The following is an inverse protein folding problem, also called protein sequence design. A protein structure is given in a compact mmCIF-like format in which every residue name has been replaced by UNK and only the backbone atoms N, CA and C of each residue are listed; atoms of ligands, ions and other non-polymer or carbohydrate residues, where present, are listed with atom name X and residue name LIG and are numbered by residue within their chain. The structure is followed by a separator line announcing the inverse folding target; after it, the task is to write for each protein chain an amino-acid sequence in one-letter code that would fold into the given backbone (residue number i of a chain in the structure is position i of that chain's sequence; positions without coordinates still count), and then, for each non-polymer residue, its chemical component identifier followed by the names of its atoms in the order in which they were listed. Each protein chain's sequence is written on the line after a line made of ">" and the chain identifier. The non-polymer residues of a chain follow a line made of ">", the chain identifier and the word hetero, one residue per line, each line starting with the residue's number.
data_IF_751453886164
#
_entry.id   IF_751453886164
#
_cell.length_a   1.000
_cell.length_b   1.000
_cell.length_c   1.000
_cell.angle_alpha   90.00
_cell.angle_beta   90.00
_cell.angle_gamma   90.00
#
_symmetry.space_group_name_H-M   'P 1'
#
loop_
_entity.id
_entity.type
_entity.pdbx_description
1 polymer ?
#
# COMPACT_ATOMS: atom_id res chain seq x y z
N UNK A 1 11.00 70.39 -1.47
CA UNK A 1 9.99 69.07 -0.80
C UNK A 1 9.75 68.75 -2.67
N UNK A 2 9.36 68.89 -3.44
CA UNK A 2 8.84 67.98 -4.42
C UNK A 2 10.28 66.89 -5.04
N UNK A 3 11.56 67.21 -5.03
CA UNK A 3 12.13 66.54 -5.62
C UNK A 3 12.38 65.30 -4.31
N UNK A 4 12.45 65.34 -3.28
CA UNK A 4 12.33 64.11 -2.17
C UNK A 4 11.43 63.13 -2.68
N UNK A 5 10.22 63.50 -2.84
CA UNK A 5 8.97 62.95 -2.94
C UNK A 5 9.12 61.52 -3.95
N UNK A 6 9.42 62.40 -5.64
CA UNK A 6 9.66 61.62 -6.54
C UNK A 6 10.97 60.99 -6.48
N UNK A 7 11.53 60.62 -5.79
CA UNK A 7 13.13 59.91 -5.77
C UNK A 7 12.32 58.75 -4.54
N UNK A 8 11.19 58.98 -3.24
CA UNK A 8 10.79 57.91 -2.69
C UNK A 8 9.68 57.01 -3.47
N UNK A 9 8.87 57.84 -4.34
CA UNK A 9 8.00 57.29 -5.30
C UNK A 9 8.60 56.28 -6.30
N UNK A 10 10.01 56.51 -7.04
CA UNK A 10 10.86 55.88 -7.84
C UNK A 10 11.10 54.51 -6.96
N UNK A 11 11.48 54.92 -5.92
CA UNK A 11 12.00 54.03 -4.61
C UNK A 11 11.17 52.23 -4.35
N UNK A 12 9.76 53.39 -4.02
CA UNK A 12 8.95 52.60 -3.59
C UNK A 12 8.37 51.25 -5.34
N UNK A 13 8.59 51.47 -6.49
CA UNK A 13 8.01 51.07 -7.59
C UNK A 13 8.90 50.03 -7.74
N UNK A 14 10.64 50.35 -7.49
CA UNK A 14 11.38 49.59 -7.84
C UNK A 14 11.23 48.14 -6.96
N UNK A 15 10.82 48.64 -5.68
CA UNK A 15 11.33 47.57 -4.63
C UNK A 15 9.45 46.73 -4.97
N UNK A 16 8.72 47.18 -5.08
CA UNK A 16 7.29 46.59 -5.73
C UNK A 16 7.72 45.43 -6.64
N UNK A 17 8.49 46.18 -7.70
CA UNK A 17 8.90 45.28 -9.02
C UNK A 17 9.86 44.35 -8.66
N UNK A 18 10.91 44.42 -7.60
CA UNK A 18 12.01 43.37 -7.16
C UNK A 18 10.95 42.54 -6.57
N UNK A 19 9.82 42.73 -5.92
CA UNK A 19 9.17 41.46 -5.15
C UNK A 19 8.32 40.52 -5.79
N UNK A 20 7.65 41.01 -7.34
CA UNK A 20 7.38 40.54 -8.26
C UNK A 20 8.09 39.71 -8.97
N UNK A 21 8.96 39.86 -9.02
CA UNK A 21 9.90 39.00 -9.94
C UNK A 21 10.56 37.84 -8.84
N UNK A 22 10.74 38.37 -7.65
CA UNK A 22 10.98 37.30 -6.96
C UNK A 22 10.06 36.32 -6.44
N UNK A 23 8.72 36.48 -6.74
CA UNK A 23 7.40 35.66 -6.93
C UNK A 23 7.15 34.75 -7.90
N UNK A 24 8.12 34.56 -9.18
CA UNK A 24 8.42 33.86 -10.29
C UNK A 24 9.37 33.10 -10.14
N UNK A 25 9.69 32.32 -8.72
CA UNK A 25 10.00 31.13 -8.60
C UNK A 25 9.86 30.03 -9.56
N UNK A 26 10.09 29.77 -10.59
CA UNK A 26 9.46 28.46 -11.17
C UNK A 26 9.42 27.47 -10.06
N UNK A 27 8.52 27.09 -9.65
CA UNK A 27 8.84 25.63 -9.01
C UNK A 27 8.78 24.72 -10.26
N UNK A 28 10.37 24.53 -10.02
CA UNK A 28 10.93 23.36 -11.03
C UNK A 28 10.28 22.43 -10.73
N UNK A 29 9.36 21.89 -12.07
CA UNK A 29 8.64 20.80 -11.85
C UNK A 29 9.55 19.69 -11.20
N UNK A 30 10.08 18.81 -10.16
CA UNK A 30 10.64 18.11 -9.82
C UNK A 30 10.16 16.47 -10.64
N UNK A 31 11.23 16.85 -11.56
CA UNK A 31 11.28 15.38 -12.45
C UNK A 31 11.23 14.69 -12.03
N UNK A 32 9.64 13.52 -12.26
CA UNK A 32 9.60 12.28 -11.60
C UNK A 32 10.49 11.40 -12.10
N UNK A 33 11.54 10.52 -11.24
CA UNK A 33 12.14 9.28 -11.90
C UNK A 33 11.98 8.70 -12.01
N UNK A 34 12.06 7.94 -13.39
CA UNK A 34 11.14 7.10 -14.82
C UNK A 34 12.18 6.08 -14.34
N UNK A 35 11.54 4.73 -14.17
CA UNK A 35 12.12 3.40 -13.62
C UNK A 35 11.62 2.68 -15.12
N UNK A 36 12.61 2.17 -15.61
CA UNK A 36 12.41 1.39 -16.99
C UNK A 36 12.34 0.09 -16.59
N UNK A 37 11.64 -0.49 -16.75
CA UNK A 37 11.48 -2.13 -16.25
C UNK A 37 12.05 -2.99 -17.81
N UNK A 38 12.56 -2.64 -18.43
CA UNK A 38 12.83 -3.29 -20.29
C UNK A 38 13.59 -4.36 -19.96
N UNK A 39 14.85 -4.00 -18.53
CA UNK A 39 16.34 -4.65 -18.69
C UNK A 39 16.26 -5.19 -17.57
N UNK A 40 15.80 -6.42 -17.01
CA UNK A 40 15.51 -6.92 -16.10
C UNK A 40 16.31 -8.26 -15.94
N UNK A 41 17.79 -8.10 -15.15
CA UNK A 41 18.28 -9.81 -14.96
C UNK A 41 17.50 -10.19 -14.41
N UNK A 42 17.61 -11.57 -14.25
CA UNK A 42 16.92 -12.69 -13.38
C UNK A 42 18.11 -13.34 -12.74
N UNK A 43 17.70 -13.07 -11.27
CA UNK A 43 18.95 -13.78 -9.94
C UNK A 43 17.83 -14.49 -9.22
N UNK A 44 18.75 -15.10 -8.47
CA UNK A 44 18.05 -16.31 -7.30
C UNK A 44 17.76 -15.16 -6.06
N UNK A 45 16.95 -15.96 -4.79
CA UNK A 45 16.66 -15.42 -3.85
C UNK A 45 17.26 -15.45 -2.56
N UNK A 46 18.98 -16.20 -2.70
CA UNK A 46 19.73 -15.20 -2.62
C UNK A 46 20.56 -14.59 -3.10
N UNK A 47 20.58 -14.12 -3.92
CA UNK A 47 21.37 -13.04 -4.53
C UNK A 47 20.92 -11.83 -4.22
N UNK A 48 19.72 -11.67 -3.35
CA UNK A 48 18.60 -10.70 -3.47
C UNK A 48 18.66 -10.43 -1.63
N UNK A 49 18.73 -11.17 -1.15
CA UNK A 49 18.26 -11.54 0.40
C UNK A 49 19.41 -11.87 1.35
N UNK A 50 19.87 -11.41 2.15
CA UNK A 50 20.81 -12.12 3.42
C UNK A 50 20.35 -12.57 4.20
N UNK A 51 19.27 -12.74 4.63
CA UNK A 51 18.31 -13.27 5.63
C UNK A 51 17.05 -13.75 5.35
N UNK A 52 16.26 -15.03 5.63
CA UNK A 52 14.92 -14.74 5.72
C UNK A 52 14.57 -15.73 6.77
N UNK A 53 13.76 -14.67 7.46
CA UNK A 53 13.55 -15.52 8.71
C UNK A 53 11.82 -15.66 8.76
N UNK A 54 11.96 -16.90 9.78
CA UNK A 54 10.51 -17.67 9.51
C UNK A 54 9.69 -17.83 11.16
N UNK A 55 8.77 -17.24 10.84
CA UNK A 55 7.46 -16.86 12.41
C UNK A 55 6.45 -18.10 11.90
N UNK A 56 6.32 -18.91 12.55
CA UNK A 56 5.03 -19.38 12.92
C UNK A 56 3.85 -19.01 13.25
N UNK A 57 3.00 -19.10 12.39
CA UNK A 57 1.79 -18.28 13.24
C UNK A 57 1.12 -19.46 14.07
N UNK A 58 1.14 -19.47 15.04
CA UNK A 58 0.25 -20.59 16.11
C UNK A 58 -1.30 -20.19 16.24
N UNK A 59 -2.51 -20.56 15.90
CA UNK A 59 -3.55 -20.88 16.50
C UNK A 59 -3.36 -21.07 17.83
N UNK A 60 -4.80 -20.44 18.43
CA UNK A 60 -4.93 -21.24 19.72
C UNK A 60 -6.12 -22.78 19.04
N UNK A 61 -5.80 -23.50 19.96
CA UNK A 61 -6.58 -24.96 19.89
C UNK A 61 -8.22 -24.80 19.61
N UNK A 62 -8.76 -25.69 18.61
CA UNK A 62 -10.03 -25.65 17.74
C UNK A 62 -10.23 -24.03 17.20
N UNK A 63 -9.56 -22.96 17.26
CA UNK A 63 -8.82 -21.66 15.97
C UNK A 63 -8.25 -22.29 14.57
N UNK A 64 -8.66 -21.64 13.72
CA UNK A 64 -7.99 -22.03 12.37
C UNK A 64 -7.77 -20.62 11.39
N UNK A 65 -6.35 -19.86 10.93
CA UNK A 65 -6.29 -18.99 9.61
C UNK A 65 -7.38 -19.63 8.39
N UNK A 66 -7.93 -18.48 7.74
CA UNK A 66 -8.67 -18.70 6.86
C UNK A 66 -7.69 -18.31 5.74
N UNK A 67 -7.69 -18.16 4.35
CA UNK A 67 -7.25 -17.68 3.23
C UNK A 67 -6.71 -16.59 3.15
N UNK A 68 -5.72 -16.20 4.21
CA UNK A 68 -5.21 -14.64 4.58
C UNK A 68 -5.00 -13.52 3.14
N UNK A 69 -5.59 -12.87 3.23
CA UNK A 69 -5.87 -11.89 2.75
C UNK A 69 -5.10 -10.21 2.59
N UNK A 70 -4.81 -10.22 4.05
CA UNK A 70 -3.82 -8.70 4.23
C UNK A 70 -3.09 -9.40 5.40
N UNK A 71 -1.64 -8.93 5.57
CA UNK A 71 -0.88 -8.75 6.74
C UNK A 71 -0.74 -7.22 7.10
N UNK A 72 -0.94 -7.06 8.18
CA UNK A 72 -0.07 -5.87 9.20
C UNK A 72 1.08 -5.94 10.14
N UNK A 73 1.78 -5.48 9.58
CA UNK A 73 3.00 -5.69 10.81
C UNK A 73 3.61 -3.96 11.42
N UNK A 74 3.99 -4.38 12.72
CA UNK A 74 3.77 -3.28 13.37
C UNK A 74 5.41 -3.92 14.17
N UNK A 75 5.35 -3.11 15.26
CA UNK A 75 6.55 -3.32 16.21
C UNK A 75 6.61 -4.43 17.46
N UNK A 76 5.44 -4.67 17.78
CA UNK A 76 4.98 -5.65 18.82
C UNK A 76 3.86 -6.33 17.87
N UNK A 77 3.30 -6.42 17.01
CA UNK A 77 2.31 -7.24 16.82
C UNK A 77 2.48 -7.79 15.29
N UNK A 78 1.43 -9.09 14.47
CA UNK A 78 1.43 -9.09 13.44
C UNK A 78 -0.40 -9.43 13.21
N UNK A 79 -0.67 -8.04 12.69
CA UNK A 79 -2.50 -8.18 12.31
C UNK A 79 -2.91 -8.77 10.93
N UNK A 80 -3.14 -9.88 11.05
CA UNK A 80 -3.51 -10.81 10.25
C UNK A 80 -5.21 -11.05 10.00
N UNK A 81 -5.72 -10.16 8.81
CA UNK A 81 -7.10 -10.76 8.25
C UNK A 81 -7.23 -11.64 7.48
N UNK A 82 -8.13 -12.85 7.32
CA UNK A 82 -8.84 -13.61 6.47
C UNK A 82 -10.22 -13.23 5.76
N UNK A 83 -10.09 -14.13 5.09
CA UNK A 83 -11.09 -14.46 3.79
C UNK A 83 -12.67 -14.03 4.48
N UNK A 84 -12.66 -14.59 5.77
CA UNK A 84 -13.63 -14.38 6.61
C UNK A 84 -13.84 -12.93 7.38
N UNK A 85 -13.02 -12.17 6.90
CA UNK A 85 -13.16 -10.81 7.70
C UNK A 85 -12.81 -10.82 8.97
N UNK A 86 -12.37 -11.80 9.56
CA UNK A 86 -11.80 -12.38 10.86
C UNK A 86 -10.51 -11.48 10.91
N UNK A 87 -10.12 -10.25 11.33
CA UNK A 87 -8.99 -10.47 11.87
C UNK A 87 -7.95 -11.09 13.22
N UNK A 88 -6.97 -11.79 13.13
CA UNK A 88 -6.19 -12.06 14.44
C UNK A 88 -4.96 -11.49 14.50
N UNK A 89 -4.42 -11.38 15.90
CA UNK A 89 -3.53 -10.86 16.15
C UNK A 89 -2.53 -11.81 17.13
N UNK A 90 -1.36 -11.52 16.45
CA UNK A 90 -0.43 -12.64 16.89
C UNK A 90 1.34 -11.54 17.53
N UNK A 91 1.69 -11.90 18.58
CA UNK A 91 2.87 -11.12 18.86
C UNK A 91 3.74 -11.53 18.06
N UNK A 92 4.85 -10.76 18.36
CA UNK A 92 6.23 -11.20 17.03
C UNK A 92 6.94 -12.68 17.27
N UNK A 93 6.23 -12.89 18.22
CA UNK A 93 7.24 -14.71 17.86
C UNK A 93 6.05 -15.61 17.62
N UNK A 94 4.93 -15.12 16.88
CA UNK A 94 4.07 -15.87 16.40
C UNK A 94 2.67 -16.38 17.32
N UNK A 95 3.05 -16.11 18.40
CA UNK A 95 1.77 -16.78 19.17
C UNK A 95 0.71 -15.57 19.40
N UNK A 96 -0.52 -16.61 19.13
CA UNK A 96 -2.20 -16.23 19.15
C UNK A 96 -2.36 -15.05 20.42
N UNK A 97 -2.64 -13.86 20.63
CA UNK A 97 -3.09 -12.62 21.51
C UNK A 97 -4.27 -13.28 21.38
N UNK A 98 -5.22 -12.46 20.05
CA UNK A 98 -6.92 -12.48 20.48
C UNK A 98 -7.38 -12.65 18.67
N UNK A 99 -8.52 -12.74 18.60
CA UNK A 99 -9.31 -12.83 17.50
C UNK A 99 -10.14 -11.78 17.50
N UNK A 100 -10.85 -11.50 16.17
CA UNK A 100 -12.23 -10.33 16.22
C UNK A 100 -13.13 -11.67 15.59
N UNK A 101 -13.16 -12.89 15.86
CA UNK A 101 -14.25 -13.91 15.12
C UNK A 101 -15.04 -13.86 16.18
N UNK A 102 -15.41 -13.44 17.48
CA UNK A 102 -16.89 -13.16 18.12
C UNK A 102 -17.27 -11.60 18.13
N UNK A 103 -16.72 -10.73 17.28
CA UNK A 103 -17.16 -9.16 17.04
C UNK A 103 -17.58 -9.51 15.53
N UNK A 104 -17.68 -10.37 15.26
CA UNK A 104 -18.81 -10.47 13.47
C UNK A 104 -20.50 -10.73 13.96
N UNK A 105 -21.09 -9.72 13.09
CA UNK A 105 -22.39 -9.50 14.08
C UNK A 105 -23.15 -8.48 13.76
N UNK A 106 -24.01 -7.77 14.29
CA UNK A 106 -24.78 -6.69 14.28
C UNK A 106 -25.04 -5.59 15.54
N UNK A 107 -24.38 -6.43 16.45
CA UNK A 107 -24.56 -5.68 17.85
C UNK A 107 -23.67 -4.11 17.88
N UNK A 108 -23.89 -3.80 19.06
CA UNK A 108 -23.48 -2.30 19.27
C UNK A 108 -21.60 -2.23 19.44
N UNK A 109 -20.88 -3.62 19.67
CA UNK A 109 -19.84 -3.61 19.56
C UNK A 109 -19.14 -4.55 18.18
N UNK A 110 -19.97 -4.98 17.93
CA UNK A 110 -20.07 -5.99 16.41
C UNK A 110 -19.86 -5.10 15.58
N UNK A 111 -19.42 -6.06 14.22
CA UNK A 111 -18.97 -5.51 12.34
C UNK A 111 -19.85 -6.56 11.20
N UNK A 112 -20.15 -5.96 11.06
CA UNK A 112 -20.59 -7.18 9.64
C UNK A 112 -19.66 -7.15 8.49
N UNK A 113 -18.83 -5.84 8.28
CA UNK A 113 -18.38 -6.40 7.08
C UNK A 113 -16.92 -4.80 7.47
N UNK A 114 -15.92 -5.48 6.85
CA UNK A 114 -14.34 -5.30 7.17
C UNK A 114 -14.32 -4.29 5.33
N UNK A 115 -14.45 -3.68 5.49
CA UNK A 115 -14.03 -2.53 4.19
C UNK A 115 -12.16 -2.40 4.38
N UNK A 116 -11.70 -2.10 5.50
CA UNK A 116 -10.27 -2.17 5.64
C UNK A 116 -10.00 -1.97 6.84
N UNK A 117 -8.49 -1.96 7.74
CA UNK A 117 -8.59 -1.82 8.84
C UNK A 117 -6.62 -1.58 8.83
N UNK A 118 -6.27 -0.60 10.49
CA UNK A 118 -4.89 -0.52 10.21
C UNK A 118 -4.96 -1.01 11.67
N UNK A 119 -3.65 -1.15 12.40
CA UNK A 119 -3.01 -1.12 13.92
C UNK A 119 -2.45 0.13 13.67
N UNK A 120 -3.08 0.95 14.63
CA UNK A 120 -2.48 2.26 14.97
C UNK A 120 -1.59 2.27 15.85
N UNK A 121 -0.49 2.19 15.63
CA UNK A 121 0.90 2.27 16.38
C UNK A 121 1.05 3.41 17.69
N UNK A 122 0.39 4.54 16.97
CA UNK A 122 0.29 6.04 18.24
C UNK A 122 -0.27 5.84 19.91
N UNK A 123 -1.26 5.13 19.54
CA UNK A 123 -2.19 4.04 20.74
C UNK A 123 -2.51 2.85 20.64
N UNK A 124 -1.91 1.92 19.74
CA UNK A 124 -1.84 0.47 20.18
C UNK A 124 -2.98 0.07 19.53
N UNK A 125 -4.12 0.91 19.15
CA UNK A 125 -5.61 0.30 18.78
C UNK A 125 -5.50 -0.64 17.49
N UNK A 126 -6.80 -1.40 17.29
CA UNK A 126 -6.97 -2.26 16.33
C UNK A 126 -8.36 -1.08 15.55
N UNK A 127 -7.90 -0.56 14.52
CA UNK A 127 -8.89 -0.07 13.66
C UNK A 127 -9.44 -0.17 12.53
N UNK A 128 -10.85 -0.60 12.74
CA UNK A 128 -11.54 -0.91 11.85
C UNK A 128 -12.63 -0.54 11.32
N UNK A 129 -12.81 -0.22 9.60
CA UNK A 129 -13.61 0.38 8.68
C UNK A 129 -14.32 -0.09 8.29
N UNK A 130 -15.68 0.18 8.98
CA UNK A 130 -17.23 -0.47 8.50
C UNK A 130 -17.61 0.46 7.42
N UNK A 131 -19.02 0.17 6.16
CA UNK A 131 -19.34 0.89 5.57
C UNK A 131 -19.73 2.32 6.31
N UNK A 132 -19.97 2.12 7.67
CA UNK A 132 -20.74 4.15 8.04
C UNK A 132 -20.04 4.34 9.46
N UNK A 133 -19.01 3.69 10.59
CA UNK A 133 -17.84 3.59 11.48
C UNK A 133 -17.00 3.52 11.03
N UNK A 134 -16.06 3.74 11.91
CA UNK A 134 -14.48 3.69 12.36
C UNK A 134 -14.88 3.01 13.78
N UNK A 135 -14.29 1.92 14.07
CA UNK A 135 -14.29 1.01 15.18
C UNK A 135 -13.17 1.00 15.96
N UNK A 136 -12.65 1.42 17.02
CA UNK A 136 -11.48 1.41 17.57
C UNK A 136 -11.34 0.71 18.87
N UNK A 137 -11.03 -0.77 18.68
CA UNK A 137 -10.56 -1.54 19.48
C UNK A 137 -9.02 -1.48 20.13
N UNK A 138 -9.12 -2.56 21.65
CA UNK A 138 -7.80 -2.57 22.22
C UNK A 138 -7.31 -3.72 21.31
N UNK A 139 -5.46 -4.14 21.51
CA UNK A 139 -5.58 -5.35 20.87
C UNK A 139 -5.86 -6.82 21.32
N UNK A 140 -6.96 -6.73 22.40
CA UNK A 140 -7.91 -8.03 23.01
C UNK A 140 -9.03 -7.87 21.98
N UNK A 141 -9.62 -6.66 21.06
CA UNK A 141 -11.02 -6.91 20.77
C UNK A 141 -11.87 -6.09 21.52
N UNK A 142 -11.30 -5.36 22.88
CA UNK A 142 -12.54 -4.32 23.67
C UNK A 142 -12.75 -3.27 22.54
N UNK A 143 -13.97 -2.99 22.57
CA UNK A 143 -14.34 -1.48 21.58
C UNK A 143 -13.94 -0.63 22.92
N UNK A 144 -13.27 0.44 21.97
CA UNK A 144 -12.53 1.38 22.85
C UNK A 144 -13.41 2.84 22.47
N UNK A 145 -13.60 2.96 21.03
CA UNK A 145 -14.24 3.84 20.85
C UNK A 145 -15.66 3.38 19.33
N UNK A 146 -16.10 4.04 19.07
CA UNK A 146 -16.89 3.88 17.76
C UNK A 146 -17.03 5.28 17.08
N UNK A 147 -16.81 5.69 15.59
CA UNK A 147 -16.82 7.15 15.05
C UNK A 147 -17.52 6.97 14.37
N UNK A 148 -18.35 8.09 13.90
CA UNK A 148 -19.18 7.94 12.88
C UNK A 148 -18.48 8.27 11.64
N UNK A 149 -18.31 8.08 10.30
CA UNK A 149 -17.45 8.26 9.38
C UNK A 149 -18.79 9.16 8.27
N UNK A 150 -18.07 10.42 7.68
CA UNK A 150 -18.54 10.97 6.81
C UNK A 150 -19.10 10.15 5.96
N UNK A 151 -20.42 10.31 5.31
CA UNK A 151 -21.10 10.11 4.75
C UNK A 151 -21.41 10.82 3.19
N UNK A 152 -20.87 11.74 3.43
CA UNK A 152 -21.10 12.57 2.20
C UNK A 152 -19.80 13.99 1.84
N UNK A 153 -19.42 14.21 0.99
CA UNK A 153 -18.06 15.53 0.57
C UNK A 153 -19.17 16.45 0.26
N UNK A 154 -18.64 17.84 0.52
CA UNK A 154 -19.53 18.80 0.77
C UNK A 154 -19.27 19.61 -0.74
N UNK A 155 -19.08 18.67 -1.76
CA UNK A 155 -19.24 18.91 -3.28
C UNK A 155 -20.03 17.53 -3.82
N UNK A 156 -20.38 17.00 -3.55
CA UNK A 156 -20.68 15.89 -4.11
C UNK A 156 -22.45 15.37 -3.82
N UNK A 157 -23.11 15.52 -5.18
CA UNK A 157 -24.47 15.43 -5.00
C UNK A 157 -24.96 14.03 -4.72
N UNK A 158 -24.76 13.10 -4.95
CA UNK A 158 -25.40 12.11 -4.72
C UNK A 158 -25.14 10.34 -4.50
N UNK A 159 -23.80 10.45 -3.83
CA UNK A 159 -23.29 8.69 -3.62
C UNK A 159 -22.90 8.89 -2.53
N UNK A 160 -23.19 8.13 -1.70
CA UNK A 160 -23.05 7.61 -0.12
C UNK A 160 -21.11 7.66 0.12
N UNK A 161 -20.19 8.13 0.53
CA UNK A 161 -18.94 7.80 0.64
C UNK A 161 -18.71 6.46 1.38
N UNK A 162 -18.05 6.10 0.80
CA UNK A 162 -17.41 4.72 1.59
C UNK A 162 -15.98 4.73 1.18
N UNK A 163 -15.32 3.98 2.46
CA UNK A 163 -13.88 3.93 2.67
C UNK A 163 -12.84 2.34 2.61
N UNK A 164 -12.65 2.52 1.63
CA UNK A 164 -11.45 0.56 1.62
C UNK A 164 -10.26 0.24 2.26
N UNK A 165 -9.35 1.84 2.63
CA UNK A 165 -8.61 1.76 3.11
C UNK A 165 -8.71 2.79 4.36
N UNK A 166 -7.57 2.68 5.27
CA UNK A 166 -6.81 3.42 6.65
C UNK A 166 -5.55 3.29 6.82
N UNK A 167 -4.96 4.88 6.60
CA UNK A 167 -3.47 4.77 7.26
C UNK A 167 -3.65 5.94 8.95
N UNK A 168 -3.11 5.15 9.59
CA UNK A 168 -2.55 6.47 10.61
C UNK A 168 -1.41 7.11 10.53
N UNK A 169 -1.76 8.50 10.86
CA UNK A 169 -0.61 10.12 10.87
C UNK A 169 -0.61 10.03 12.08
N UNK A 170 -1.50 10.06 13.12
CA UNK A 170 -1.14 9.90 14.49
C UNK A 170 -2.67 8.81 15.31
N UNK A 171 -2.37 9.33 16.50
CA UNK A 171 -3.03 8.68 17.26
C UNK A 171 -4.78 8.54 17.23
N UNK A 172 -5.26 10.37 16.44
CA UNK A 172 -6.58 10.68 15.92
C UNK A 172 -6.62 11.04 14.74
N UNK A 173 -5.24 11.28 13.72
CA UNK A 173 -5.26 11.22 12.17
C UNK A 173 -5.08 10.71 11.72
N UNK A 174 -6.25 9.92 10.67
CA UNK A 174 -6.22 9.01 9.38
C UNK A 174 -6.01 9.36 8.21
N UNK A 175 -5.71 8.93 7.57
CA UNK A 175 -5.43 9.10 6.03
C UNK A 175 -6.82 7.98 6.17
N UNK A 176 -7.84 8.55 5.17
CA UNK A 176 -8.50 7.51 4.79
C UNK A 176 -9.06 7.43 2.55
N UNK A 177 -9.14 6.38 2.52
CA UNK A 177 -9.25 6.18 0.68
C UNK A 177 -10.33 5.93 0.36
N UNK A 178 -11.34 6.85 -0.28
CA UNK A 178 -12.89 6.35 -0.78
C UNK A 178 -12.75 5.33 -1.66
N UNK A 179 -13.78 4.46 -1.43
CA UNK A 179 -13.71 3.29 -2.58
C UNK A 179 -14.13 3.75 -3.70
N UNK A 180 -13.61 3.41 -4.93
CA UNK A 180 -13.60 4.02 -6.61
C UNK A 180 -15.38 3.91 -7.25
N UNK A 181 -16.50 4.35 -6.03
CA UNK A 181 -17.91 3.20 -6.76
C UNK A 181 -17.97 4.80 -7.54
N UNK A 182 -17.83 5.64 -7.97
CA UNK A 182 -18.49 6.81 -8.60
C UNK A 182 -17.19 7.43 -9.57
N UNK A 183 -15.91 6.83 -10.05
CA UNK A 183 -15.74 7.19 -10.48
C UNK A 183 -14.73 9.02 -10.44
N UNK A 184 -15.49 9.48 -9.67
CA UNK A 184 -14.89 11.21 -9.50
C UNK A 184 -14.05 11.38 -8.39
N UNK A 185 -13.86 9.83 -7.37
CA UNK A 185 -13.03 10.29 -6.26
C UNK A 185 -11.20 10.12 -6.44
N UNK A 186 -10.46 11.09 -6.48
CA UNK A 186 -9.11 11.58 -7.29
C UNK A 186 -8.31 11.74 -6.08
N UNK A 187 -9.08 11.14 -4.98
CA UNK A 187 -7.85 12.00 -3.13
C UNK A 187 -8.01 11.05 -2.38
N UNK A 188 -7.10 11.23 -1.23
CA UNK A 188 -7.01 10.60 0.25
C UNK A 188 -7.94 11.95 0.51
N UNK A 189 -8.51 11.28 1.84
CA UNK A 189 -9.05 12.48 3.03
C UNK A 189 -8.29 12.45 4.36
N UNK A 190 -7.66 13.20 5.02
CA UNK A 190 -7.40 13.37 6.04
C UNK A 190 -8.52 13.86 7.11
N UNK A 191 -8.39 12.69 7.79
CA UNK A 191 -10.45 12.44 9.11
C UNK A 191 -9.51 12.71 10.28
N UNK A 192 -9.85 13.30 11.04
CA UNK A 192 -9.94 13.31 12.59
C UNK A 192 -10.71 12.95 13.29
N UNK A 193 -10.33 11.44 13.69
CA UNK A 193 -11.46 10.72 14.81
C UNK A 193 -11.90 11.48 15.83
N UNK A 194 -11.01 12.23 16.92
CA UNK A 194 -11.49 12.86 17.36
C UNK A 194 -13.09 14.02 17.68
N UNK A 195 -13.18 14.74 16.53
CA UNK A 195 -14.16 15.75 16.32
C UNK A 195 -15.02 15.02 15.00
N UNK A 196 -14.38 13.95 14.62
CA UNK A 196 -15.21 13.20 13.34
C UNK A 196 -15.39 13.81 12.51
N UNK A 197 -14.35 14.72 11.85
CA UNK A 197 -14.25 15.90 10.41
C UNK A 197 -13.03 15.28 9.53
N UNK A 198 -13.51 15.95 8.48
CA UNK A 198 -12.69 15.86 7.32
C UNK A 198 -11.80 17.19 7.38
N UNK A 199 -10.43 16.99 7.84
CA UNK A 199 -9.69 18.17 7.68
C UNK A 199 -9.00 18.58 6.36
N UNK A 200 -8.97 17.76 5.72
CA UNK A 200 -8.39 17.87 4.10
C UNK A 200 -8.41 16.95 2.99
N UNK A 201 -8.74 17.42 2.22
CA UNK A 201 -8.17 16.32 0.93
C UNK A 201 -7.04 17.07 0.42
N UNK A 202 -6.32 15.13 -0.15
CA UNK A 202 -4.84 14.89 -0.22
C UNK A 202 -5.06 14.69 -1.99
N UNK A 203 -5.12 15.37 -2.60
CA UNK A 203 -5.34 15.07 -4.27
C UNK A 203 -3.83 14.61 -4.85
N UNK A 204 -4.11 13.76 -5.52
CA UNK A 204 -2.92 13.51 -6.52
C UNK A 204 -3.09 13.01 -7.96
N UNK A 205 -2.35 13.52 -8.55
CA UNK A 205 -3.09 13.26 -9.94
C UNK A 205 -2.73 11.92 -10.43
N UNK A 206 -3.80 11.15 -11.70
CA UNK A 206 -4.46 10.46 -12.00
C UNK A 206 -4.32 9.99 -13.36
N UNK A 207 -3.52 9.18 -14.03
CA UNK A 207 -3.55 9.02 -15.29
C UNK A 207 -4.46 8.22 -15.74
N UNK A 208 -5.23 8.03 -17.02
CA UNK A 208 -6.47 8.03 -17.54
C UNK A 208 -6.64 6.36 -17.15
N UNK A 209 -5.09 5.30 -17.04
CA UNK A 209 -5.06 3.77 -16.96
C UNK A 209 -5.19 4.18 -15.44
N UNK A 210 -4.98 4.73 -14.59
CA UNK A 210 -4.98 4.84 -12.95
C UNK A 210 -6.77 4.57 -12.90
N UNK A 211 -7.25 5.01 -13.58
CA UNK A 211 -8.96 4.86 -13.96
C UNK A 211 -9.20 3.37 -13.62
N UNK A 212 -8.87 2.30 -13.96
CA UNK A 212 -8.59 1.29 -14.30
C UNK A 212 -9.55 0.82 -12.52
N UNK A 213 -10.31 0.01 -12.33
CA UNK A 213 -11.02 -0.76 -11.07
C UNK A 213 -9.71 -1.85 -11.00
N UNK A 214 -8.49 -1.66 -11.01
CA UNK A 214 -8.05 -2.79 -10.25
C UNK A 214 -7.30 -2.94 -8.96
N UNK A 215 -7.89 -3.44 -8.52
CA UNK A 215 -7.51 -3.48 -6.82
C UNK A 215 -6.32 -3.36 -6.96
N UNK A 216 -5.15 -2.88 -6.80
CA UNK A 216 -4.04 -2.89 -6.01
C UNK A 216 -3.61 -3.36 -4.67
N UNK A 217 -2.84 -3.72 -4.02
CA UNK A 217 -2.55 -3.57 -2.78
C UNK A 217 -2.04 -2.08 -1.93
N UNK A 218 -2.74 -1.89 -1.60
CA UNK A 218 -2.21 -0.10 -1.40
C UNK A 218 -1.46 -0.19 -0.27
N UNK A 219 -0.48 0.53 -0.36
CA UNK A 219 0.69 0.13 0.66
C UNK A 219 0.94 2.02 0.94
N UNK A 220 1.26 1.94 2.33
CA UNK A 220 1.66 3.30 3.17
C UNK A 220 3.21 2.71 3.71
N UNK A 221 4.31 3.66 3.61
CA UNK A 221 5.63 3.91 4.29
C UNK A 221 6.26 5.26 4.68
N UNK A 222 5.98 5.44 6.06
CA UNK A 222 6.38 6.52 7.08
C UNK A 222 8.14 6.93 6.64
N UNK A 223 8.25 7.75 6.38
CA UNK A 223 9.88 8.36 6.71
C UNK A 223 9.88 9.78 7.29
N UNK A 224 10.07 9.64 8.76
CA UNK A 224 9.75 11.27 9.28
C UNK A 224 8.49 11.68 8.60
N UNK A 225 8.08 13.22 7.90
CA UNK A 225 6.70 13.83 7.84
C UNK A 225 6.76 13.15 6.06
N UNK A 226 7.23 12.50 5.54
CA UNK A 226 7.57 12.28 4.19
C UNK A 226 6.61 10.75 4.44
N UNK A 227 5.08 10.72 3.42
CA UNK A 227 4.70 9.55 3.49
C UNK A 227 4.67 8.84 1.98
N UNK A 228 5.20 7.68 1.63
CA UNK A 228 5.61 7.07 0.20
C UNK A 228 3.92 5.96 0.67
N UNK A 229 3.20 6.24 -0.61
CA UNK A 229 1.81 5.23 -0.92
C UNK A 229 2.03 4.87 -2.19
N UNK A 230 1.41 4.01 -2.74
CA UNK A 230 0.55 3.44 -3.91
C UNK A 230 -0.49 3.49 -3.82
N UNK A 231 -1.33 4.46 -4.52
CA UNK A 231 -3.35 4.08 -4.44
C UNK A 231 -3.47 2.74 -4.95
N UNK A 232 -4.89 2.00 -4.34
CA UNK A 232 -5.22 1.03 -4.50
C UNK A 232 -6.15 0.62 -5.48
N UNK A 233 -5.76 1.32 -6.77
CA UNK A 233 -6.06 1.38 -8.40
C UNK A 233 -4.73 1.09 -8.96
N UNK A 234 -4.94 0.60 -9.77
CA UNK A 234 -3.77 0.61 -11.19
C UNK A 234 -3.18 1.68 -10.88
N UNK A 235 -2.08 1.91 -11.13
CA UNK A 235 -1.20 2.88 -11.55
C UNK A 235 0.08 3.02 -11.37
N UNK A 236 1.01 3.69 -12.71
CA UNK A 236 2.13 3.22 -12.69
C UNK A 236 3.20 4.46 -12.06
N UNK A 237 2.36 4.86 -10.94
CA UNK A 237 3.60 5.73 -10.10
C UNK A 237 3.20 4.96 -8.56
N UNK A 238 4.80 5.59 -7.85
CA UNK A 238 4.46 5.58 -6.21
C UNK A 238 4.53 6.91 -5.98
N UNK A 239 3.82 7.59 -5.39
CA UNK A 239 3.31 8.70 -4.42
C UNK A 239 4.17 8.91 -3.43
N UNK A 240 4.17 10.16 -2.89
CA UNK A 240 4.80 10.49 -1.59
C UNK A 240 4.14 11.79 -0.65
N UNK A 241 3.37 11.94 0.09
CA UNK A 241 2.90 13.29 0.43
C UNK A 241 3.55 14.03 1.58
N UNK A 242 3.48 14.93 2.23
CA UNK A 242 4.03 15.40 3.64
C UNK A 242 3.19 15.81 4.87
N UNK A 243 3.00 14.60 5.47
CA UNK A 243 2.18 14.30 6.95
C UNK A 243 1.73 15.70 7.35
N UNK A 244 3.12 16.80 7.22
CA UNK A 244 2.73 18.32 7.69
C UNK A 244 1.97 18.89 6.60
N UNK A 245 2.18 19.35 5.37
CA UNK A 245 1.40 20.19 4.61
C UNK A 245 0.20 19.71 3.77
N UNK A 246 0.55 18.12 3.89
CA UNK A 246 -0.51 17.42 2.81
C UNK A 246 0.10 17.05 1.55
N UNK A 247 0.85 18.24 1.27
CA UNK A 247 0.92 18.43 -0.66
C UNK A 247 1.65 16.86 -0.78
N UNK A 248 0.99 16.63 -2.08
CA UNK A 248 1.08 15.20 -2.87
C UNK A 248 2.07 15.65 -4.13
N UNK A 249 3.04 14.54 -4.66
CA UNK A 249 3.47 14.62 -5.50
C UNK A 249 3.96 12.78 -5.94
N UNK A 250 4.05 12.78 -7.61
CA UNK A 250 4.65 11.83 -7.88
C UNK A 250 6.14 11.43 -7.51
N UNK A 251 6.72 10.42 -6.68
CA UNK A 251 8.08 10.01 -6.15
C UNK A 251 9.03 9.21 -7.44
N UNK A 252 8.44 7.80 -8.03
CA UNK A 252 8.96 7.32 -9.08
C UNK A 252 7.82 6.72 -10.02
N UNK A 253 8.22 7.30 -11.50
CA UNK A 253 6.86 6.28 -12.88
C UNK A 253 7.89 5.28 -12.75
N UNK A 254 6.85 4.11 -13.37
CA UNK A 254 7.43 2.67 -13.77
C UNK A 254 6.74 2.75 -15.52
N UNK A 255 7.68 2.73 -16.18
CA UNK A 255 7.94 2.22 -17.64
C UNK A 255 7.94 1.03 -17.94
N UNK A 256 7.43 0.33 -18.65
CA UNK A 256 7.73 -1.43 -19.26
C UNK A 256 8.24 -1.54 -20.19
N UNK A 257 8.28 -2.11 -20.96
CA UNK A 257 9.06 -3.12 -21.85
C UNK A 257 7.89 -3.14 -22.84
N UNK A 258 7.89 -3.32 -24.34
CA UNK A 258 7.01 -3.55 -24.68
C UNK A 258 5.93 -4.37 -24.81
N UNK A 259 5.53 -5.03 -23.77
CA UNK A 259 4.47 -6.17 -23.69
C UNK A 259 3.72 -5.47 -22.04
N UNK A 260 4.57 -4.51 -21.49
CA UNK A 260 3.33 -4.04 -20.76
C UNK A 260 2.36 -3.55 -21.21
N UNK A 261 0.95 -3.79 -19.95
CA UNK A 261 -0.19 -3.31 -20.50
C UNK A 261 0.06 -1.10 -20.28
N UNK A 262 -0.69 -1.04 -21.73
CA UNK A 262 -0.59 0.56 -22.04
C UNK A 262 -2.10 1.17 -22.01
N UNK A 263 -2.02 2.78 -21.88
CA UNK A 263 -3.96 3.46 -22.41
C UNK A 263 -4.42 2.19 -23.53
N UNK A 264 -3.55 2.26 -24.79
CA UNK A 264 -3.75 1.88 -25.97
C UNK A 264 -4.40 0.56 -25.97
N UNK A 265 -4.28 -0.29 -25.11
CA UNK A 265 -4.53 -1.55 -25.03
C UNK A 265 -6.14 -1.67 -24.79
N UNK A 266 -6.33 -0.88 -23.75
CA UNK A 266 -7.76 -0.49 -23.30
C UNK A 266 -8.43 0.69 -23.69
N UNK A 267 -8.19 0.94 -24.65
CA UNK A 267 -9.39 2.06 -25.32
C UNK A 267 -9.74 1.99 -26.48
N UNK A 268 -9.23 0.45 -26.79
CA UNK A 268 -10.54 -0.15 -27.61
C UNK A 268 -11.41 -0.95 -26.88
N UNK A 269 -11.68 -0.38 -25.55
CA UNK A 269 -13.24 -1.13 -25.16
C UNK A 269 -13.72 -0.04 -24.53
N UNK A 270 -13.73 1.36 -24.92
CA UNK A 270 -14.28 2.46 -24.54
C UNK A 270 -14.37 2.64 -23.15
N UNK A 271 -16.07 2.93 -22.67
CA UNK A 271 -16.40 2.54 -21.36
C UNK A 271 -17.02 1.49 -21.31
N UNK A 272 -16.82 0.15 -21.66
CA UNK A 272 -17.15 -0.67 -21.29
C UNK A 272 -16.25 -1.54 -20.13
N UNK A 273 -16.23 -1.24 -19.20
CA UNK A 273 -15.65 -1.87 -17.96
C UNK A 273 -15.85 -3.71 -17.75
N UNK A 274 -16.91 -4.17 -18.05
CA UNK A 274 -16.61 -5.33 -17.77
C UNK A 274 -15.62 -6.46 -19.11
N UNK A 275 -15.92 -5.18 -20.55
CA UNK A 275 -14.93 -5.65 -21.61
C UNK A 275 -13.84 -5.73 -21.23
N UNK A 276 -12.99 -4.49 -20.70
CA UNK A 276 -11.83 -4.25 -20.28
C UNK A 276 -11.71 -5.32 -18.77
N UNK A 277 -12.26 -5.82 -17.92
CA UNK A 277 -11.57 -6.63 -17.02
C UNK A 277 -11.77 -7.96 -17.30
N UNK A 278 -12.61 -7.98 -18.33
CA UNK A 278 -12.05 -9.61 -18.76
C UNK A 278 -11.36 -9.70 -19.87
N UNK A 279 -10.60 -8.67 -20.35
CA UNK A 279 -9.37 -8.68 -21.11
C UNK A 279 -7.94 -8.42 -20.42
N UNK A 280 -8.29 -7.79 -18.66
CA UNK A 280 -7.04 -7.98 -18.01
C UNK A 280 -6.65 -9.06 -16.94
N UNK A 281 -8.40 -9.80 -17.07
CA UNK A 281 -8.05 -11.32 -16.85
C UNK A 281 -7.50 -12.16 -17.70
N UNK A 282 -7.38 -12.22 -18.77
CA UNK A 282 -7.28 -13.01 -19.81
C UNK A 282 -5.49 -12.67 -20.78
N UNK A 283 -5.52 -10.89 -20.71
CA UNK A 283 -4.45 -10.66 -21.70
C UNK A 283 -2.83 -11.39 -21.24
N UNK A 284 -2.07 -11.31 -22.32
CA UNK A 284 -0.44 -12.06 -22.23
C UNK A 284 0.12 -10.60 -21.50
N UNK A 285 -0.14 -9.03 -21.55
CA UNK A 285 0.03 -8.15 -20.75
C UNK A 285 0.94 -8.16 -19.57
N UNK A 286 1.78 -7.76 -19.67
CA UNK A 286 2.61 -7.76 -17.97
C UNK A 286 1.72 -6.29 -17.68
N UNK A 287 0.98 -6.68 -16.17
CA UNK A 287 0.42 -5.62 -15.05
C UNK A 287 1.13 -5.73 -13.86
N UNK A 288 1.76 -4.53 -13.44
CA UNK A 288 1.60 -4.15 -12.18
C UNK A 288 0.46 -4.40 -11.06
N UNK A 289 0.66 -5.40 -10.66
CA UNK A 289 0.03 -5.65 -9.39
C UNK A 289 -0.12 -5.02 -8.06
N UNK A 290 1.26 -5.31 -7.46
CA UNK A 290 1.58 -4.41 -6.70
C UNK A 290 3.20 -3.61 -6.77
N UNK A 291 3.55 -2.66 -5.96
CA UNK A 291 5.01 -1.85 -5.61
C UNK A 291 4.60 -1.52 -4.36
N UNK A 292 6.04 -1.86 -3.84
CA UNK A 292 6.26 -1.45 -2.19
C UNK A 292 7.67 -0.74 -2.31
N UNK A 293 7.93 0.33 -1.27
CA UNK A 293 9.38 0.77 -1.06
C UNK A 293 9.76 0.28 -0.13
N UNK A 294 11.00 0.46 0.11
CA UNK A 294 11.65 0.50 0.92
C UNK A 294 13.17 1.04 0.98
N UNK A 295 13.82 1.26 2.44
CA UNK A 295 14.86 2.23 2.30
C UNK A 295 16.09 1.82 1.17
N UNK A 296 16.53 0.18 0.73
CA UNK A 296 17.18 0.28 -0.24
C UNK A 296 16.56 -0.02 -1.63
N UNK A 297 15.45 -0.75 -1.32
CA UNK A 297 14.98 -1.08 -3.21
C UNK A 297 13.90 -0.68 -3.24
N UNK A 298 12.66 -0.94 -4.12
CA UNK A 298 11.56 -0.99 -4.69
C UNK A 298 11.26 -2.50 -5.35
N UNK A 299 9.82 -2.91 -4.62
CA UNK A 299 9.55 -4.45 -4.98
C UNK A 299 8.33 -4.21 -6.42
N UNK A 300 8.54 -4.72 -7.11
CA UNK A 300 7.28 -4.43 -7.74
C UNK A 300 6.69 -5.96 -8.65
N UNK A 301 5.20 -5.99 -8.25
CA UNK A 301 4.85 -7.49 -8.67
C UNK A 301 4.48 -7.20 -9.92
N UNK A 302 4.36 -8.05 -10.84
CA UNK A 302 4.27 -7.99 -12.44
C UNK A 302 3.09 -9.96 -12.36
N UNK A 303 2.30 -9.16 -12.57
CA UNK A 303 1.28 -10.51 -13.60
C UNK A 303 1.52 -10.29 -14.84
N UNK A 304 1.66 -11.60 -15.11
CA UNK A 304 1.60 -11.98 -17.50
C UNK A 304 0.71 -13.23 -16.80
N UNK A 305 -0.24 -13.25 -18.00
CA UNK A 305 -1.32 -14.22 -18.38
C UNK A 305 -2.17 -14.24 -17.01
N UNK A 306 -3.28 -14.78 -17.20
CA UNK A 306 -3.83 -15.76 -16.05
C UNK A 306 -3.34 -17.16 -15.33
N UNK A 307 -1.82 -17.34 -15.27
CA UNK A 307 -1.54 -17.97 -14.76
C UNK A 307 -0.44 -18.07 -14.05
N UNK A 308 -0.71 -18.37 -12.56
CA UNK A 308 0.30 -17.95 -11.44
C UNK A 308 1.74 -18.23 -11.84
N UNK A 309 2.16 -19.72 -12.61
CA UNK A 309 3.68 -19.19 -13.19
C UNK A 309 4.01 -18.45 -14.01
N UNK A 310 3.15 -17.10 -14.35
CA UNK A 310 3.97 -15.97 -15.53
C UNK A 310 3.79 -14.98 -14.36
N UNK A 311 3.93 -15.22 -12.75
CA UNK A 311 3.72 -13.93 -12.14
C UNK A 311 5.03 -13.71 -11.40
N UNK A 312 5.71 -12.73 -11.25
CA UNK A 312 7.11 -12.52 -10.70
C UNK A 312 7.43 -11.47 -10.41
N UNK A 313 8.30 -10.67 -9.57
CA UNK A 313 8.69 -9.71 -8.83
C UNK A 313 10.32 -9.05 -9.40
N UNK A 314 9.93 -7.63 -9.79
CA UNK A 314 11.37 -7.04 -9.99
C UNK A 314 11.52 -6.27 -8.92
N UNK A 315 13.37 -6.39 -8.46
CA UNK A 315 13.60 -5.42 -7.26
C UNK A 315 14.37 -4.76 -7.71
N UNK A 316 14.27 -3.36 -7.85
CA UNK A 316 14.75 -2.25 -8.07
C UNK A 316 15.91 -1.80 -7.11
N UNK A 317 17.42 -1.72 -7.00
CA UNK A 317 18.30 -1.26 -5.99
C UNK A 317 18.62 0.49 -6.20
N UNK A 318 18.19 0.65 -5.43
CA UNK A 318 18.37 2.42 -5.26
C UNK A 318 19.71 3.14 -4.87
N UNK A 319 20.55 2.22 -5.26
CA UNK A 319 21.77 2.24 -4.81
C UNK A 319 22.53 2.26 -6.18
N UNK A 320 22.00 1.26 -6.77
CA UNK A 320 22.86 0.42 -8.10
C UNK A 320 22.21 1.40 -9.44
N UNK A 321 21.03 1.26 -9.11
CA UNK A 321 19.96 1.17 -10.44
C UNK A 321 19.49 0.29 -10.88
N UNK A 322 19.91 -0.96 -10.61
CA UNK A 322 20.09 -2.31 -11.30
C UNK A 322 18.45 -3.01 -10.89
N UNK A 323 17.98 -3.57 -11.97
CA UNK A 323 16.79 -4.26 -11.55
C UNK A 323 17.00 -5.94 -12.07
N UNK A 324 16.10 -6.42 -10.84
CA UNK A 324 16.55 -8.06 -10.77
C UNK A 324 15.05 -8.50 -10.71
N UNK A 325 14.81 -9.85 -11.03
CA UNK A 325 13.79 -10.13 -11.58
C UNK A 325 13.52 -11.74 -10.24
N UNK A 326 12.87 -12.05 -9.61
CA UNK A 326 12.40 -13.42 -9.12
C UNK A 326 11.48 -13.94 -9.72
N UNK A 327 11.01 -14.90 -10.36
CA UNK A 327 9.92 -15.71 -10.22
C UNK A 327 9.16 -16.21 -9.40
N UNK A 328 8.16 -16.32 -9.49
CA UNK A 328 7.62 -16.15 -8.09
C UNK A 328 7.37 -18.04 -8.34
N UNK A 329 7.45 -18.95 -9.14
CA UNK A 329 7.07 -19.93 -9.52
C UNK A 329 8.71 -20.79 -10.07
N UNK A 330 9.06 -22.24 -9.87
CA UNK A 330 9.70 -22.76 -11.05
C UNK A 330 8.86 -23.91 -11.09
N UNK A 331 8.71 -24.18 -12.46
CA UNK A 331 7.42 -25.12 -12.74
C UNK A 331 6.42 -24.70 -11.83
N UNK A 332 6.02 -26.14 -11.14
CA UNK A 332 4.80 -26.17 -10.09
C UNK A 332 5.78 -26.21 -8.97
N UNK A 333 6.61 -25.60 -8.57
CA UNK A 333 6.70 -25.26 -7.26
C UNK A 333 6.53 -23.76 -6.51
N UNK A 334 6.67 -23.53 -5.79
CA UNK A 334 6.69 -21.65 -5.18
C UNK A 334 7.73 -21.54 -5.11
N UNK A 335 8.46 -20.88 -5.57
CA UNK A 335 9.92 -20.27 -4.74
C UNK A 335 10.07 -18.91 -4.15
N UNK A 336 9.39 -18.31 -4.37
CA UNK A 336 9.48 -16.92 -3.92
C UNK A 336 7.98 -16.39 -3.66
N UNK A 337 6.99 -15.97 -2.26
CA UNK A 337 5.66 -15.59 -2.87
C UNK A 337 5.43 -14.30 -2.73
N UNK A 338 4.27 -13.66 -2.63
CA UNK A 338 3.82 -12.22 -2.46
C UNK A 338 4.29 -11.40 -1.53
N UNK A 339 4.83 -10.51 -1.58
CA UNK A 339 5.11 -9.58 -0.68
C UNK A 339 3.89 -9.45 0.02
N UNK A 340 3.20 -8.59 1.37
CA UNK A 340 1.94 -8.28 1.65
C UNK A 340 2.53 -7.47 2.61
N UNK A 341 3.45 -6.96 2.99
CA UNK A 341 3.83 -6.02 3.95
C UNK A 341 5.34 -5.44 3.47
N UNK A 342 5.69 -4.26 4.02
CA UNK A 342 7.21 -4.31 4.32
C UNK A 342 7.15 -3.26 6.00
N UNK A 343 8.33 -3.17 5.76
CA UNK A 343 9.10 -2.09 7.02
C UNK A 343 9.91 -0.98 6.24
N UNK A 344 10.78 -0.42 7.00
CA UNK A 344 12.15 -0.02 6.13
C UNK A 344 13.11 -0.59 5.63
N UNK A 345 13.42 -1.56 5.90
CA UNK A 345 14.32 -2.50 6.07
C UNK A 345 14.16 -3.79 5.20
N UNK A 346 12.46 -4.51 5.47
CA UNK A 346 12.87 -5.77 5.20
C UNK A 346 11.57 -6.18 4.82
N UNK A 347 10.90 -7.12 3.84
CA UNK A 347 9.74 -7.26 3.34
C UNK A 347 9.10 -8.21 3.90
N UNK A 348 7.83 -8.55 3.92
CA UNK A 348 6.69 -9.00 5.00
C UNK A 348 6.14 -10.34 3.88
N UNK A 349 6.21 -11.37 3.91
CA UNK A 349 4.99 -12.09 3.38
C UNK A 349 4.84 -13.32 4.05
N UNK A 350 3.10 -13.34 3.56
CA UNK A 350 2.50 -14.48 4.13
C UNK A 350 2.37 -16.33 3.37
N UNK A 351 2.63 -17.16 4.33
CA UNK A 351 3.17 -18.37 3.60
C UNK A 351 2.16 -19.56 4.23
N UNK A 352 1.55 -19.76 2.87
CA UNK A 352 0.43 -21.38 3.43
C UNK A 352 1.18 -22.40 4.07
N UNK A 353 1.16 -23.03 4.90
CA UNK A 353 1.46 -24.71 5.42
C UNK A 353 1.65 -25.16 4.56
N UNK A 354 0.85 -25.58 3.63
CA UNK A 354 0.79 -26.33 2.61
C UNK A 354 2.51 -26.09 1.67
N UNK A 355 2.88 -24.64 1.32
CA UNK A 355 3.34 -24.19 0.64
C UNK A 355 4.82 -24.11 0.84
N UNK A 356 5.00 -23.70 2.31
CA UNK A 356 6.33 -23.95 3.26
C UNK A 356 7.14 -24.82 2.76
N UNK A 357 7.04 -26.35 3.25
CA UNK A 357 8.57 -26.97 2.41
C UNK A 357 8.74 -27.27 0.97
N UNK A 358 7.99 -26.92 0.14
CA UNK A 358 8.60 -26.91 -1.04
C UNK A 358 9.18 -25.43 -1.40
N UNK A 359 8.88 -24.44 -0.38
CA UNK A 359 10.18 -23.14 -0.56
C UNK A 359 10.76 -23.24 0.16
N UNK A 360 11.25 -24.06 1.56
CA UNK A 360 12.20 -23.88 2.33
C UNK A 360 13.46 -25.00 0.96
N UNK A 361 12.71 -26.36 0.80
CA UNK A 361 13.73 -26.75 -0.27
C UNK A 361 14.31 -26.07 -1.32
N UNK A 362 13.66 -25.23 -1.95
CA UNK A 362 14.18 -24.00 -2.91
C UNK A 362 15.38 -23.21 -2.27
N UNK A 363 14.75 -22.80 -1.17
CA UNK A 363 15.72 -22.00 -0.82
C UNK A 363 17.18 -22.22 -0.35
N UNK A 364 16.77 -23.67 0.51
CA UNK A 364 18.31 -24.53 0.70
C UNK A 364 18.69 -24.89 -0.76
N UNK A 365 18.58 -25.02 -1.40
CA UNK A 365 19.34 -25.18 -2.97
C UNK A 365 19.80 -24.42 -3.64
N UNK A 366 19.16 -22.79 -3.56
CA UNK A 366 19.58 -21.61 -3.59
C UNK A 366 21.24 -21.00 -2.78
N UNK A 367 21.28 -21.72 -1.52
CA UNK A 367 22.30 -21.42 -0.59
C UNK A 367 21.63 -20.23 0.23
N UNK A 368 20.34 -19.96 0.47
CA UNK A 368 19.82 -18.87 1.50
C UNK A 368 19.96 -19.42 3.10
N UNK A 369 20.75 -17.98 3.91
CA UNK A 369 20.51 -18.19 5.23
C UNK A 369 18.86 -18.21 5.81
N UNK A 370 18.54 -19.17 6.06
CA UNK A 370 17.04 -19.76 6.73
C UNK A 370 17.04 -19.72 8.09
N UNK A 371 16.59 -19.00 8.73
CA UNK A 371 16.22 -19.46 10.54
C UNK A 371 15.09 -18.92 10.85
N UNK A 372 14.92 -19.25 11.95
CA UNK A 372 13.38 -19.86 12.48
C UNK A 372 13.23 -21.20 12.68
N UNK A 373 11.85 -21.29 13.45
CA UNK A 373 11.27 -22.46 13.47
C UNK A 373 9.91 -23.19 12.70
N UNK A 374 10.12 -24.10 11.91
CA UNK A 374 8.76 -24.32 10.60
C UNK A 374 7.82 -24.88 11.71
N UNK A 375 7.92 -25.87 12.62
CA UNK A 375 7.05 -26.72 13.18
C UNK A 375 6.19 -25.99 14.09
N UNK A 376 5.11 -26.73 13.98
CA UNK A 376 3.83 -26.29 14.57
C UNK A 376 2.90 -25.35 14.19
N UNK A 377 3.10 -24.58 12.80
CA UNK A 377 2.60 -23.24 12.27
C UNK A 377 1.00 -23.51 11.91
N UNK A 378 -0.04 -22.57 11.97
CA UNK A 378 -1.42 -23.05 10.90
C UNK A 378 -0.93 -21.67 9.55
N UNK A 379 0.26 -21.21 9.49
CA UNK A 379 0.39 -20.18 8.47
C UNK A 379 1.83 -19.41 9.12
N UNK A 380 2.89 -19.13 8.18
CA UNK A 380 3.55 -18.79 8.68
C UNK A 380 4.16 -17.07 7.60
N UNK A 381 4.57 -16.16 8.61
CA UNK A 381 5.67 -14.61 8.59
C UNK A 381 6.58 -15.01 7.67
N UNK A 382 7.09 -14.71 6.60
CA UNK A 382 8.51 -15.10 6.21
C UNK A 382 9.08 -13.34 6.02
N UNK A 383 10.00 -13.15 6.63
CA UNK A 383 10.48 -11.97 6.56
C UNK A 383 11.92 -12.24 6.06
N UNK A 384 12.13 -11.44 4.97
CA UNK A 384 13.64 -11.22 3.85
C UNK A 384 14.17 -9.67 4.08
N UNK A 385 15.22 -10.18 4.47
CA UNK A 385 16.45 -8.90 4.75
C UNK A 385 17.04 -9.04 3.83
N UNK A 386 17.08 -7.50 3.36
CA UNK A 386 17.85 -7.15 2.02
C UNK A 386 19.14 -7.04 2.22
N UNK A 387 20.28 -7.70 1.40
CA UNK A 387 21.40 -7.21 1.44
C UNK A 387 22.17 -6.15 1.64
#
# INVERSE_FOLDING_TARGET
>A
MKKNFFRLFCTVIVISYLSLLSSCQHQQEKVCPVINLGNVKECSVSDLFSKIEIVPLAMREGNFLGNVDRVQVSDNYYVVSDSRQILTVFDKTGKFVSSSENKIGNGHEEYSIVMGYSYNPYNNNIEILTPAHLLCYDVNFNLLKKVKLPTKLAKSKDTGLMFDRIYDLSKHLHVLIPTSVSGESTGMLVFDSSSSKILKNIDYEMDEIDKINMQSDCFFLRNGSAVTFVPPIYSDYIYTFDATTMECSRKYKFEGGSNMLTKNDLEAFGSNENKKNLFLMNTDKEILVSKMEVDKAIIVHVKKGNRLSGWYSILYDKASGELKKINLYSGKKKIFPLIKNVDAQSLYAYVEKQDLPSMLECWKQMGCNVEGNVLNGDGFIVKYTLK
#
